data_IF_175066114895
#
_entry.id   IF_175066114895
#
_cell.length_a   1.000
_cell.length_b   1.000
_cell.length_c   1.000
_cell.angle_alpha   90.00
_cell.angle_beta   90.00
_cell.angle_gamma   90.00
#
_symmetry.space_group_name_H-M   'P 1'
#
loop_
_entity.id
_entity.type
_entity.pdbx_description
1 polymer ?
#
# COMPACT_ATOMS: atom_id res chain seq x y z
N UNK A 1 -6.57 1.01 -16.09
CA UNK A 1 -7.20 -0.30 -15.59
C UNK A 1 -5.73 -0.93 -14.63
N UNK A 2 -5.98 -0.87 -13.45
CA UNK A 2 -4.88 -1.04 -12.50
C UNK A 2 -4.68 -2.39 -11.87
N UNK A 3 -3.60 -3.00 -11.92
CA UNK A 3 -3.06 -4.35 -11.40
C UNK A 3 -2.21 -4.55 -10.49
N UNK A 4 -2.51 -5.49 -9.40
CA UNK A 4 -1.87 -4.73 -8.51
C UNK A 4 -1.14 -6.58 -8.14
N UNK A 5 0.14 -6.80 -8.16
CA UNK A 5 0.89 -7.79 -7.42
C UNK A 5 1.55 -7.89 -6.57
N UNK A 6 2.10 -8.46 -5.76
CA UNK A 6 3.14 -8.87 -4.74
C UNK A 6 4.45 -9.35 -5.30
N UNK A 7 5.29 -8.20 -4.85
CA UNK A 7 7.04 -9.17 -5.41
C UNK A 7 7.35 -9.78 -3.69
N UNK A 8 6.55 -9.76 -2.83
CA UNK A 8 6.93 -10.64 -1.47
C UNK A 8 7.16 -9.36 -0.36
N UNK A 9 7.22 -9.93 0.86
CA UNK A 9 7.53 -8.65 2.24
C UNK A 9 6.38 -7.63 1.47
N UNK A 10 6.73 -5.86 1.90
CA UNK A 10 5.57 -5.62 1.93
C UNK A 10 5.60 -4.72 0.19
N UNK A 11 6.51 -5.31 -0.65
CA UNK A 11 6.78 -4.62 -2.03
C UNK A 11 5.64 -5.54 -2.87
N UNK A 12 5.06 -4.23 -3.41
CA UNK A 12 3.80 -4.06 -4.49
C UNK A 12 4.17 -3.74 -5.91
N UNK A 13 3.68 -4.06 -6.71
CA UNK A 13 3.93 -3.79 -8.39
C UNK A 13 2.70 -3.60 -8.42
N UNK A 14 2.68 -2.11 -9.37
CA UNK A 14 1.50 -1.57 -10.09
C UNK A 14 1.61 -1.20 -11.42
N UNK A 15 0.39 -1.90 -11.66
CA UNK A 15 0.50 -1.38 -13.20
C UNK A 15 -0.33 -0.55 -13.68
N UNK A 16 -0.38 0.52 -14.50
CA UNK A 16 -1.24 1.29 -14.69
C UNK A 16 -1.01 1.39 -16.50
N UNK A 17 -2.31 1.07 -17.58
CA UNK A 17 -2.06 1.40 -18.93
C UNK A 17 -0.74 1.65 -19.63
N UNK A 18 0.13 0.32 -19.08
CA UNK A 18 1.49 0.29 -19.69
C UNK A 18 2.37 1.09 -18.61
N UNK A 19 2.21 2.06 -17.66
CA UNK A 19 3.11 2.71 -16.53
C UNK A 19 3.18 1.54 -15.12
N UNK A 20 4.33 1.66 -15.04
CA UNK A 20 4.81 1.01 -14.37
C UNK A 20 5.32 1.17 -12.36
N UNK A 21 4.44 1.12 -11.18
CA UNK A 21 5.02 1.40 -10.37
C UNK A 21 5.49 0.75 -9.28
N UNK A 22 7.02 0.39 -8.45
CA UNK A 22 7.25 -0.14 -7.70
C UNK A 22 6.89 0.17 -5.94
N UNK A 23 6.43 -0.06 -5.07
CA UNK A 23 6.18 0.60 -3.81
C UNK A 23 7.02 -0.32 -3.02
N UNK A 24 7.46 -0.10 -2.53
CA UNK A 24 8.32 -0.26 -1.07
C UNK A 24 9.78 -1.80 -1.47
N UNK A 25 10.03 -1.28 -2.66
CA UNK A 25 11.28 -2.31 -3.13
C UNK A 25 12.21 -2.58 -2.01
N UNK A 26 12.76 -3.91 -1.81
CA UNK A 26 14.05 -3.72 -1.07
C UNK A 26 15.47 -3.45 -1.76
N UNK A 27 15.37 -2.90 -2.84
CA UNK A 27 16.31 -2.49 -3.78
C UNK A 27 15.57 -2.10 -5.14
N UNK A 28 16.14 -0.42 -5.04
CA UNK A 28 15.28 -0.27 -6.49
C UNK A 28 15.69 0.11 -7.86
N UNK A 29 16.04 -1.63 -7.90
CA UNK A 29 16.42 -2.19 -9.05
C UNK A 29 15.33 -2.46 -10.10
N UNK A 30 16.12 -2.60 -11.66
CA UNK A 30 14.57 -3.26 -12.39
C UNK A 30 14.50 -1.92 -13.48
N UNK A 31 12.91 -2.60 -14.39
CA UNK A 31 12.58 -1.63 -15.06
C UNK A 31 10.61 -1.32 -14.63
N UNK A 32 10.80 -0.10 -14.11
CA UNK A 32 9.34 0.42 -13.06
C UNK A 32 9.59 1.75 -13.96
N UNK A 33 8.87 2.89 -14.03
CA UNK A 33 8.58 3.71 -14.96
C UNK A 33 8.61 4.83 -13.07
N UNK A 34 8.49 4.37 -11.74
CA UNK A 34 8.52 5.49 -10.53
C UNK A 34 8.73 3.74 -9.50
N UNK A 35 9.63 3.95 -9.00
CA UNK A 35 9.77 3.60 -7.24
C UNK A 35 9.29 4.67 -6.38
N UNK A 36 8.55 4.09 -5.57
CA UNK A 36 8.15 4.33 -3.88
C UNK A 36 9.02 3.95 -2.92
N UNK A 37 9.95 4.34 -2.53
CA UNK A 37 10.97 4.09 -1.27
C UNK A 37 10.00 4.26 0.58
N UNK A 38 10.32 3.41 1.02
CA UNK A 38 9.94 3.14 2.50
C UNK A 38 10.73 4.47 3.33
N UNK A 39 12.15 4.87 2.72
CA UNK A 39 13.26 5.66 3.49
C UNK A 39 13.56 6.38 2.82
N UNK A 40 14.30 7.32 3.19
CA UNK A 40 14.73 8.44 2.74
C UNK A 40 15.95 8.28 2.12
N UNK A 41 16.45 8.88 0.64
CA UNK A 41 17.70 8.48 -0.35
C UNK A 41 18.66 9.55 0.53
N UNK A 42 19.89 9.69 0.96
CA UNK A 42 20.78 10.35 0.84
C UNK A 42 20.81 11.53 -0.36
N UNK A 43 20.90 10.84 -1.34
CA UNK A 43 20.97 11.19 -2.89
C UNK A 43 19.59 10.63 -3.78
N UNK A 44 18.98 12.04 -4.64
CA UNK A 44 17.68 11.72 -4.95
C UNK A 44 18.24 11.13 -6.17
N UNK A 45 17.90 9.88 -6.65
CA UNK A 45 18.17 9.14 -7.75
C UNK A 45 16.51 9.42 -9.24
N UNK A 46 16.58 9.64 -10.35
CA UNK A 46 15.42 9.81 -11.03
C UNK A 46 14.77 8.69 -11.31
N UNK A 47 13.74 9.12 -10.99
CA UNK A 47 12.44 7.50 -10.96
C UNK A 47 12.29 7.25 -9.39
N UNK A 48 12.64 7.76 -8.60
CA UNK A 48 12.58 7.41 -7.11
C UNK A 48 11.84 8.22 -6.60
N UNK A 49 10.67 8.56 -5.92
CA UNK A 49 10.07 9.09 -4.43
C UNK A 49 10.84 8.61 -3.42
N UNK A 50 11.47 9.26 -2.45
CA UNK A 50 12.18 8.65 -1.47
C UNK A 50 11.75 10.04 0.01
N UNK A 51 10.94 10.99 -0.04
CA UNK A 51 10.90 12.14 0.59
C UNK A 51 9.43 12.51 0.59
N UNK A 52 9.20 12.76 2.08
CA UNK A 52 7.43 13.36 1.90
C UNK A 52 7.26 14.23 1.23
N UNK A 53 6.21 14.48 0.86
CA UNK A 53 5.67 15.40 -0.28
C UNK A 53 4.68 15.34 -1.04
N UNK A 54 4.37 15.96 -2.05
CA UNK A 54 2.80 16.13 -2.84
C UNK A 54 4.14 16.06 -4.49
N UNK A 55 3.81 14.63 -5.07
CA UNK A 55 4.21 14.24 -6.10
C UNK A 55 2.82 13.88 -7.60
N UNK A 56 3.37 14.36 -8.75
CA UNK A 56 3.12 14.06 -9.65
C UNK A 56 3.32 13.56 -10.57
N UNK A 57 3.39 12.15 -11.18
CA UNK A 57 3.54 11.09 -12.13
C UNK A 57 3.17 11.26 -13.63
N UNK A 58 3.10 12.19 -14.01
CA UNK A 58 2.14 12.18 -15.38
C UNK A 58 0.50 11.65 -15.02
N UNK A 59 -0.34 12.30 -14.11
CA UNK A 59 -1.28 11.95 -13.65
C UNK A 59 -2.05 10.75 -12.79
N UNK A 60 -0.24 10.66 -12.32
CA UNK A 60 -0.24 9.99 -10.80
C UNK A 60 -0.12 10.48 -10.21
N UNK A 61 -1.03 11.20 -8.68
CA UNK A 61 -0.65 11.95 -7.85
C UNK A 61 -0.19 10.96 -6.72
N UNK A 62 0.87 11.36 -5.86
CA UNK A 62 1.64 10.62 -4.80
C UNK A 62 1.74 11.56 -3.82
N UNK A 63 1.41 11.18 -2.47
CA UNK A 63 1.68 12.06 -1.29
C UNK A 63 2.51 11.07 -0.54
N UNK A 64 3.37 11.83 -0.09
CA UNK A 64 4.51 10.92 1.03
C UNK A 64 4.70 11.52 1.99
N UNK A 65 4.23 10.74 3.11
CA UNK A 65 3.97 11.03 4.35
C UNK A 65 4.75 10.45 5.43
N UNK A 66 5.58 11.36 5.80
CA UNK A 66 6.44 11.02 6.74
C UNK A 66 6.04 11.03 8.23
N UNK A 67 6.39 9.67 8.47
CA UNK A 67 6.34 9.30 9.92
C UNK A 67 8.03 9.32 11.09
N UNK A 68 7.53 9.34 12.18
CA UNK A 68 8.65 9.66 13.27
C UNK A 68 9.42 10.79 12.86
N UNK A 69 10.80 10.52 12.65
CA UNK A 69 11.58 11.89 12.22
C UNK A 69 11.61 12.17 10.85
N UNK A 70 11.03 11.50 10.02
CA UNK A 70 11.07 11.52 8.60
C UNK A 70 11.86 10.19 7.88
N UNK A 71 12.45 9.43 8.98
CA UNK A 71 13.23 8.20 8.32
C UNK A 71 12.19 7.44 7.89
N UNK A 72 10.74 7.47 8.15
CA UNK A 72 10.10 6.36 7.47
C UNK A 72 8.75 7.67 6.43
N UNK A 73 8.03 6.66 5.38
CA UNK A 73 7.44 7.06 4.76
C UNK A 73 6.36 6.35 4.03
N UNK A 74 5.30 6.83 4.29
CA UNK A 74 3.89 5.90 3.70
C UNK A 74 3.17 6.73 2.38
N UNK A 75 2.69 6.00 1.48
CA UNK A 75 2.25 7.14 0.36
C UNK A 75 0.71 6.93 0.08
N UNK A 76 0.07 8.04 0.01
CA UNK A 76 -1.28 7.91 -0.30
C UNK A 76 -1.15 8.24 -2.15
N UNK A 77 -1.87 7.23 -3.07
CA UNK A 77 -1.25 7.13 -4.45
C UNK A 77 -3.22 7.86 -4.79
N UNK A 78 -3.09 8.46 -6.00
CA UNK A 78 -4.37 8.51 -6.57
C UNK A 78 -4.15 8.15 -7.86
N UNK A 79 -4.80 7.45 -8.96
CA UNK A 79 -4.63 6.98 -9.98
C UNK A 79 -6.06 6.72 -10.73
N UNK A 80 -6.19 7.60 -11.21
CA UNK A 80 -7.98 7.22 -12.41
C UNK A 80 -9.30 7.58 -11.51
N UNK A 81 -8.91 8.55 -10.25
CA UNK A 81 -9.63 8.53 -9.17
C UNK A 81 -10.05 7.65 -8.38
N UNK A 82 -8.79 6.00 -8.15
CA UNK A 82 -8.93 5.47 -7.24
C UNK A 82 -7.80 5.87 -6.13
N UNK A 83 -8.34 6.02 -4.68
CA UNK A 83 -7.44 6.16 -3.98
C UNK A 83 -6.92 5.38 -3.51
N UNK A 84 -5.62 5.02 -2.87
CA UNK A 84 -4.52 4.03 -3.04
C UNK A 84 -3.77 4.26 -1.70
N UNK A 85 -3.53 3.99 -0.13
CA UNK A 85 -2.84 3.85 0.67
C UNK A 85 -1.51 2.64 1.06
N UNK A 86 -0.67 2.96 0.88
CA UNK A 86 0.47 2.05 1.10
C UNK A 86 1.36 2.37 2.67
N UNK A 87 0.97 1.84 3.53
CA UNK A 87 1.60 1.99 4.39
C UNK A 87 2.88 1.37 4.98
N UNK A 88 3.52 2.12 5.54
CA UNK A 88 5.22 1.03 5.49
C UNK A 88 5.35 0.76 6.79
N UNK A 89 6.39 -0.34 7.02
CA UNK A 89 6.75 -1.54 7.77
C UNK A 89 8.02 -0.73 8.19
N UNK A 90 8.41 -0.89 9.47
CA UNK A 90 7.28 -1.03 10.42
C UNK A 90 5.85 -0.25 11.17
N UNK A 91 4.98 -0.58 11.32
CA UNK A 91 3.51 0.11 11.87
C UNK A 91 3.65 0.84 12.96
N UNK A 92 3.12 1.91 12.46
CA UNK A 92 3.03 3.06 13.59
C UNK A 92 1.69 2.99 13.98
N UNK A 93 1.30 3.77 15.06
CA UNK A 93 -0.41 4.52 15.09
C UNK A 93 -0.17 5.77 14.30
N UNK A 94 -1.08 6.07 13.56
CA UNK A 94 -1.24 7.26 13.01
C UNK A 94 -1.86 8.52 13.87
N UNK A 95 -1.60 9.37 13.91
CA UNK A 95 -2.14 10.66 14.50
C UNK A 95 -3.47 11.41 13.15
N UNK A 96 -3.86 12.38 13.80
CA UNK A 96 -5.02 12.74 13.44
C UNK A 96 -4.87 13.67 11.89
N UNK A 97 -3.51 13.94 12.40
CA UNK A 97 -3.42 15.28 11.13
C UNK A 97 -2.99 14.23 9.63
N UNK A 98 -2.12 13.20 10.12
CA UNK A 98 -1.80 11.35 9.14
C UNK A 98 -2.69 11.24 8.46
N UNK A 99 -4.04 11.23 9.44
CA UNK A 99 -5.60 10.69 8.57
C UNK A 99 -6.36 11.20 7.86
N UNK A 100 -6.03 12.73 7.86
CA UNK A 100 -6.53 13.74 7.57
C UNK A 100 -5.95 13.89 6.00
N UNK A 101 -4.73 13.33 5.97
CA UNK A 101 -3.84 13.98 4.56
C UNK A 101 -4.04 12.35 3.81
N UNK A 102 -4.14 11.16 4.54
CA UNK A 102 -4.56 9.89 3.62
C UNK A 102 -6.33 10.14 3.08
N UNK A 103 -7.07 10.62 3.90
CA UNK A 103 -8.28 11.31 3.52
C UNK A 103 -8.86 9.82 2.84
N UNK A 104 -10.38 9.92 2.14
CA UNK A 104 -10.91 8.72 2.22
C UNK A 104 -10.17 7.43 1.03
N UNK A 105 -9.63 6.50 1.35
CA UNK A 105 -9.10 5.91 0.82
C UNK A 105 -9.85 4.56 0.59
N UNK A 106 -9.62 4.25 -1.03
CA UNK A 106 -10.29 2.80 -1.62
C UNK A 106 -9.93 1.64 -1.17
N UNK A 107 -8.32 1.65 -1.45
CA UNK A 107 -7.21 0.53 -0.93
C UNK A 107 -6.39 0.87 -0.31
N UNK A 108 -6.19 0.11 0.69
CA UNK A 108 -4.89 0.42 1.55
C UNK A 108 -4.51 -1.20 1.71
N UNK A 109 -2.99 -1.22 1.33
CA UNK A 109 -1.43 -1.91 1.07
C UNK A 109 -1.45 -1.93 2.91
N UNK A 110 -1.37 -2.63 3.96
CA UNK A 110 -1.42 -2.56 5.08
C UNK A 110 -0.29 -3.93 5.71
N UNK A 111 1.02 -3.44 6.22
CA UNK A 111 1.33 -4.53 6.62
C UNK A 111 1.31 -5.15 7.83
N UNK A 112 1.60 -6.54 8.38
CA UNK A 112 0.66 -7.53 8.99
C UNK A 112 2.09 -7.24 10.15
N UNK A 113 2.73 -6.51 10.66
CA UNK A 113 3.43 -6.90 11.81
C UNK A 113 2.83 -6.76 13.38
N UNK A 114 1.59 -6.26 13.34
CA UNK A 114 1.00 -5.76 14.71
C UNK A 114 -0.41 -6.19 14.47
N UNK A 115 -1.61 -7.37 15.12
CA UNK A 115 -2.58 -7.25 14.59
C UNK A 115 -3.39 -6.12 15.50
N UNK A 116 -2.86 -5.60 16.55
CA UNK A 116 -3.91 -4.06 17.45
C UNK A 116 -3.48 -3.28 16.43
N UNK A 117 -2.48 -3.15 16.03
CA UNK A 117 -2.31 -1.59 15.34
C UNK A 117 -2.84 -1.62 13.80
N UNK A 118 -2.66 -2.92 13.28
CA UNK A 118 -3.42 -3.53 12.22
C UNK A 118 -4.63 -3.26 12.13
N UNK A 119 -5.63 -3.62 13.37
CA UNK A 119 -6.92 -3.53 13.27
C UNK A 119 -7.30 -2.21 13.30
N UNK A 120 -6.75 -1.30 14.15
CA UNK A 120 -7.02 0.28 14.19
C UNK A 120 -6.44 0.74 13.18
N UNK A 121 -6.17 0.76 12.26
CA UNK A 121 -5.88 1.30 11.11
C UNK A 121 -6.99 0.97 10.13
N UNK A 122 -7.33 -0.33 10.37
CA UNK A 122 -8.11 -1.04 9.62
C UNK A 122 -10.03 0.21 9.85
N UNK A 123 -9.77 0.64 11.25
CA UNK A 123 -11.35 0.45 11.70
C UNK A 123 -10.98 2.23 11.18
N UNK A 124 -9.77 2.97 11.19
CA UNK A 124 -10.02 3.92 11.49
C UNK A 124 -9.64 4.87 9.61
N UNK A 125 -9.23 3.77 8.79
CA UNK A 125 -9.21 4.54 7.05
C UNK A 125 -10.41 3.70 6.52
N UNK A 126 -11.50 2.91 6.99
CA UNK A 126 -12.05 2.22 6.30
C UNK A 126 -12.31 2.32 5.06
N UNK A 127 -11.25 1.58 4.20
CA UNK A 127 -11.05 0.94 2.90
C UNK A 127 -12.16 -0.02 2.49
N UNK A 128 -12.48 0.12 1.22
CA UNK A 128 -13.25 -0.66 0.58
C UNK A 128 -12.57 -1.99 0.29
N UNK A 129 -11.25 -2.14 -0.20
CA UNK A 129 -10.26 -3.17 -0.43
C UNK A 129 -9.12 -3.13 0.40
N UNK A 130 -8.73 -3.87 0.93
CA UNK A 130 -7.81 -4.32 2.10
C UNK A 130 -6.69 -5.44 1.83
N UNK A 131 -5.79 -5.32 1.43
CA UNK A 131 -4.19 -6.12 1.15
C UNK A 131 -3.66 -5.68 2.33
N UNK A 132 -3.65 -7.58 3.41
CA UNK A 132 -2.81 -7.62 4.08
C UNK A 132 -1.16 -8.33 3.61
N UNK A 133 -0.29 -7.33 3.91
CA UNK A 133 1.30 -8.28 3.50
C UNK A 133 1.60 -8.46 4.65
N UNK A 134 2.65 -9.89 4.41
CA UNK A 134 3.00 -10.70 4.96
C UNK A 134 4.86 -9.90 5.45
N UNK A 135 4.33 -9.08 5.97
CA UNK A 135 6.34 -8.41 6.96
C UNK A 135 6.99 -9.27 7.45
N UNK A 136 6.46 -9.75 8.65
CA UNK A 136 7.19 -10.13 9.50
C UNK A 136 6.97 -11.82 9.45
N UNK A 137 6.13 -12.86 10.27
CA UNK A 137 6.10 -14.19 10.67
C UNK A 137 4.64 -14.61 9.97
N UNK A 138 4.20 -15.60 9.55
CA UNK A 138 2.87 -16.49 9.47
C UNK A 138 2.00 -16.03 9.96
N UNK A 139 2.38 -16.07 11.65
CA UNK A 139 1.44 -16.45 12.35
C UNK A 139 0.63 -15.20 12.59
N UNK A 140 1.87 -13.62 12.77
CA UNK A 140 1.13 -12.39 13.03
C UNK A 140 0.16 -12.01 11.93
N UNK A 141 0.51 -12.61 10.46
CA UNK A 141 -0.76 -12.76 9.40
C UNK A 141 -1.15 -13.07 9.34
N UNK A 142 -1.83 -14.50 10.38
CA UNK A 142 -3.02 -15.12 10.20
C UNK A 142 -3.88 -14.82 11.41
N UNK A 143 -2.72 -13.82 12.52
CA UNK A 143 -3.67 -13.29 13.50
C UNK A 143 -4.42 -11.96 13.50
N UNK A 144 -3.76 -11.29 11.88
CA UNK A 144 -4.20 -10.10 11.32
C UNK A 144 -5.43 -10.47 10.26
N UNK A 145 -5.45 -11.61 9.44
CA UNK A 145 -6.31 -12.36 8.74
C UNK A 145 -7.86 -12.70 9.24
N UNK A 146 -7.18 -13.40 10.77
CA UNK A 146 -8.55 -13.84 11.29
C UNK A 146 -9.27 -12.67 11.61
N UNK A 147 -8.74 -11.19 12.22
CA UNK A 147 -9.29 -9.98 12.76
C UNK A 147 -10.25 -9.12 11.91
N UNK A 148 -9.45 -9.59 10.75
CA UNK A 148 -10.16 -8.97 9.28
C UNK A 148 -11.44 -9.71 8.64
N UNK A 149 -12.17 -11.37 9.48
CA UNK A 149 -12.42 -12.21 8.69
C UNK A 149 -11.97 -12.84 7.25
N UNK A 150 -10.86 -12.56 6.93
CA UNK A 150 -10.48 -13.42 6.15
C UNK A 150 -9.48 -14.32 5.64
N UNK A 151 -10.14 -15.27 7.12
CA UNK A 151 -9.31 -16.34 7.44
C UNK A 151 -9.30 -17.79 6.12
N UNK A 152 -10.43 -17.63 5.26
CA UNK A 152 -10.54 -18.55 4.30
C UNK A 152 -10.39 -18.54 3.31
N UNK A 153 -9.83 -17.00 3.01
CA UNK A 153 -9.57 -16.32 1.71
C UNK A 153 -8.64 -17.37 0.69
N UNK A 154 -8.63 -17.39 -0.61
CA UNK A 154 -7.44 -18.28 -1.38
C UNK A 154 -6.27 -16.87 -1.42
N UNK A 155 -5.09 -17.16 -1.60
CA UNK A 155 -4.08 -16.27 -2.22
C UNK A 155 -4.40 -16.01 -3.64
N UNK A 156 -4.09 -15.15 -4.55
CA UNK A 156 -4.61 -14.44 -5.82
C UNK A 156 -3.09 -14.07 -6.34
N UNK A 157 -2.67 -14.43 -7.31
CA UNK A 157 -1.46 -14.15 -8.21
C UNK A 157 -1.49 -12.61 -8.49
N UNK A 158 -3.19 -11.68 -8.41
CA UNK A 158 -2.47 -10.58 -9.10
C UNK A 158 -4.43 -10.00 -8.78
N UNK A 159 -4.36 -8.50 -8.22
CA UNK A 159 -5.68 -7.78 -8.21
C UNK A 159 -5.62 -6.77 -9.45
N UNK A 160 -7.35 -7.00 -9.92
CA UNK A 160 -7.56 -6.07 -11.03
C UNK A 160 -8.38 -4.98 -10.89
N UNK A 161 -8.70 -3.56 -11.31
CA UNK A 161 -9.69 -2.72 -10.94
C UNK A 161 -9.78 -2.11 -12.06
N UNK A 162 -10.81 -1.70 -12.51
CA UNK A 162 -11.30 -0.94 -14.10
C UNK A 162 -11.63 -0.11 -13.15
N UNK A 163 -12.15 0.79 -12.45
CA UNK A 163 -12.76 1.68 -11.85
C UNK A 163 -12.67 1.32 -10.86
N UNK A 164 -13.00 3.09 -9.76
CA UNK A 164 -13.53 2.76 -8.39
C UNK A 164 -15.21 2.38 -8.28
N UNK A 165 -15.63 2.14 -9.12
CA UNK A 165 -17.32 1.50 -9.00
C UNK A 165 -16.90 -0.02 -9.14
N UNK A 166 -15.78 -0.54 -9.76
CA UNK A 166 -15.61 -2.14 -9.40
C UNK A 166 -15.17 -2.45 -8.11
N UNK A 167 -15.00 -1.65 -6.85
CA UNK A 167 -15.11 -1.78 -5.58
C UNK A 167 -16.35 -1.66 -5.46
N UNK A 168 -16.50 -2.60 -3.82
CA UNK A 168 -17.90 -2.99 -3.10
C UNK A 168 -17.98 -1.69 -2.84
N UNK A 169 -19.41 -1.23 -3.41
CA UNK A 169 -20.12 -0.23 -2.47
C UNK A 169 -20.23 -0.39 -0.87
N UNK A 170 -20.47 -1.90 -0.49
CA UNK A 170 -20.99 -1.40 0.88
C UNK A 170 -20.15 -2.88 1.42
N UNK A 171 -19.39 -3.17 2.61
CA UNK A 171 -18.86 -3.59 3.43
C UNK A 171 -16.96 -3.61 2.89
N UNK A 172 -16.45 -4.37 3.15
CA UNK A 172 -14.62 -4.72 2.88
C UNK A 172 -14.51 -5.90 1.81
N UNK A 173 -13.69 -5.85 0.97
CA UNK A 173 -13.43 -6.99 0.16
C UNK A 173 -11.85 -7.15 0.86
N UNK A 174 -11.25 -8.08 1.23
CA UNK A 174 -10.12 -8.49 1.84
C UNK A 174 -9.49 -9.57 0.96
N UNK A 175 -8.10 -9.20 0.33
CA UNK A 175 -7.88 -9.45 -0.60
C UNK A 175 -6.03 -10.32 -0.44
N UNK A 176 -5.53 -11.29 -0.31
CA UNK A 176 -4.64 -12.05 -0.15
C UNK A 176 -3.51 -12.30 -1.49
N UNK A 177 -2.63 -11.52 -1.70
CA UNK A 177 -2.19 -11.47 -2.79
C UNK A 177 -0.52 -12.67 -2.74
N UNK A 178 -0.36 -13.37 -3.68
CA UNK A 178 0.61 -14.67 -3.64
C UNK A 178 2.06 -13.56 -4.05
N UNK A 179 3.18 -13.34 -3.61
CA UNK A 179 4.23 -13.55 -3.95
C UNK A 179 4.68 -14.03 -5.12
N UNK A 180 4.74 -13.27 -6.29
CA UNK A 180 5.47 -13.83 -8.05
C UNK A 180 6.45 -13.95 -7.34
N UNK A 181 7.28 -15.29 -7.50
CA UNK A 181 8.69 -15.26 -7.44
C UNK A 181 9.35 -14.92 -9.01
#
# INVERSE_FOLDING_TARGET
>A
MLTFSSLGGQTIHCVNGGKTLTIFPDKAEGKADLFLLKSPEEEPTEGNISWPGEYDFGGVAVRGIGHGEGDKISYAVEIEGIRMAFLASPLQELNDYELEIFGDIDILFLPADDAKIAQKMIDQIDPRALFPLMTKDKDTFEEVLKKCGAQDNGPESEYKVKSRGSLPSEGREVVILKPKK
#
